data_IF_402061601599
#
_entry.id   IF_402061601599
#
_cell.length_a   1.000
_cell.length_b   1.000
_cell.length_c   1.000
_cell.angle_alpha   90.00
_cell.angle_beta   90.00
_cell.angle_gamma   90.00
#
_symmetry.space_group_name_H-M   'P 1'
#
loop_
_entity.id
_entity.type
_entity.pdbx_description
1 polymer ?
#
# COMPACT_ATOMS: atom_id res chain seq x y z
N UNK A 1 -34.96 71.96 -56.03
CA UNK A 1 -34.92 70.95 -54.79
C UNK A 1 -34.59 69.75 -54.81
N UNK A 2 -33.62 69.32 -55.47
CA UNK A 2 -33.10 67.64 -55.31
C UNK A 2 -33.29 66.94 -54.12
N UNK A 3 -34.36 66.20 -53.85
CA UNK A 3 -33.82 65.14 -52.61
C UNK A 3 -33.30 63.83 -53.14
N UNK A 4 -31.88 63.52 -52.46
CA UNK A 4 -31.27 62.38 -52.26
C UNK A 4 -32.31 61.32 -51.61
N UNK A 5 -32.52 60.23 -51.89
CA UNK A 5 -33.02 58.91 -51.31
C UNK A 5 -31.28 58.00 -50.87
N UNK A 6 -31.63 57.82 -49.85
CA UNK A 6 -30.02 57.10 -49.18
C UNK A 6 -30.65 55.81 -49.03
N UNK A 7 -29.75 54.57 -49.88
CA UNK A 7 -30.20 53.55 -49.88
C UNK A 7 -29.60 52.56 -48.54
N UNK A 8 -30.24 52.11 -47.81
CA UNK A 8 -29.40 51.03 -46.88
C UNK A 8 -29.72 49.28 -47.17
N UNK A 9 -27.90 48.62 -47.59
CA UNK A 9 -27.80 47.54 -47.43
C UNK A 9 -28.59 46.52 -46.17
N UNK A 10 -29.45 45.86 -46.34
CA UNK A 10 -29.49 44.70 -45.74
C UNK A 10 -28.60 43.56 -45.33
N UNK A 11 -28.16 43.03 -43.93
CA UNK A 11 -26.99 42.68 -43.74
C UNK A 11 -28.25 41.23 -43.66
N UNK A 12 -27.83 39.91 -44.43
CA UNK A 12 -28.46 39.04 -44.25
C UNK A 12 -27.21 38.20 -43.01
N UNK A 13 -27.45 37.93 -42.06
CA UNK A 13 -26.72 37.28 -40.89
C UNK A 13 -26.95 35.88 -41.12
N UNK A 14 -26.20 35.07 -41.83
CA UNK A 14 -26.46 33.47 -41.88
C UNK A 14 -25.69 32.87 -40.66
N UNK A 15 -26.85 32.66 -40.15
CA UNK A 15 -26.86 32.12 -38.48
C UNK A 15 -26.52 30.86 -39.02
N UNK A 16 -24.96 30.26 -38.96
CA UNK A 16 -24.72 28.36 -39.10
C UNK A 16 -24.95 28.27 -37.55
N UNK A 17 -26.32 27.57 -37.67
CA UNK A 17 -26.45 26.30 -36.30
C UNK A 17 -25.37 25.41 -36.42
N UNK A 18 -24.60 25.70 -35.45
CA UNK A 18 -23.76 24.81 -35.09
C UNK A 18 -24.30 23.76 -33.83
N UNK A 19 -24.90 22.42 -34.84
CA UNK A 19 -25.41 21.01 -34.04
C UNK A 19 -24.16 20.41 -33.57
N UNK A 20 -23.88 20.76 -32.25
CA UNK A 20 -22.94 20.25 -31.17
C UNK A 20 -23.59 18.32 -31.22
N UNK A 21 -22.96 17.76 -31.96
CA UNK A 21 -23.63 16.31 -31.77
C UNK A 21 -22.62 15.89 -30.32
N UNK A 22 -23.62 15.85 -29.48
CA UNK A 22 -22.83 15.12 -28.42
C UNK A 22 -23.20 13.43 -28.88
N UNK A 23 -21.66 13.45 -29.10
CA UNK A 23 -21.33 11.55 -28.82
C UNK A 23 -21.61 11.16 -27.65
N UNK A 24 -22.83 10.38 -27.22
CA UNK A 24 -22.62 9.70 -26.46
C UNK A 24 -21.74 8.52 -26.37
N UNK A 25 -20.54 8.94 -25.79
CA UNK A 25 -19.71 7.61 -26.03
C UNK A 25 -20.16 6.52 -25.16
N UNK A 26 -20.57 5.07 -25.93
CA UNK A 26 -20.92 4.34 -25.03
C UNK A 26 -19.73 3.76 -23.48
N UNK A 27 -20.47 4.03 -22.32
CA UNK A 27 -19.41 3.70 -21.33
C UNK A 27 -18.55 2.10 -21.35
N UNK A 28 -17.15 2.75 -21.16
CA UNK A 28 -16.43 1.34 -21.26
C UNK A 28 -16.78 0.50 -20.15
N UNK A 29 -16.64 -0.96 -21.27
CA UNK A 29 -16.82 -2.03 -20.72
C UNK A 29 -16.12 -2.50 -19.65
N UNK A 30 -15.00 -2.12 -19.28
CA UNK A 30 -14.11 -2.64 -18.58
C UNK A 30 -12.88 -0.99 -18.46
N UNK A 31 -13.23 -0.78 -16.76
CA UNK A 31 -11.87 0.50 -16.61
C UNK A 31 -10.66 -0.48 -15.59
N UNK A 32 -9.94 0.62 -15.74
CA UNK A 32 -8.17 0.12 -15.32
C UNK A 32 -7.80 1.16 -14.59
N UNK A 33 -7.57 1.33 -13.60
CA UNK A 33 -6.90 2.24 -13.09
C UNK A 33 -5.73 2.42 -11.82
N UNK A 34 -4.89 2.71 -11.76
CA UNK A 34 -3.28 2.16 -10.61
C UNK A 34 -3.84 3.07 -9.31
N UNK A 35 -3.68 2.44 -8.16
CA UNK A 35 -3.90 2.68 -6.90
C UNK A 35 -2.49 2.40 -6.55
N UNK A 36 -1.63 3.60 -5.66
CA UNK A 36 -1.81 5.45 -5.93
C UNK A 36 -1.89 5.06 -7.34
N UNK A 37 -1.93 6.58 -7.77
CA UNK A 37 -2.00 7.18 -9.46
C UNK A 37 -0.78 7.39 -9.78
N UNK A 38 0.38 7.54 -8.75
CA UNK A 38 1.50 8.08 -9.19
C UNK A 38 2.46 6.73 -8.50
N UNK A 39 2.28 5.42 -7.91
CA UNK A 39 3.37 4.59 -7.47
C UNK A 39 4.84 5.21 -7.29
N UNK A 40 5.20 4.91 -5.94
CA UNK A 40 6.79 4.74 -5.49
C UNK A 40 7.77 3.92 -6.33
N UNK A 41 8.72 4.27 -6.86
CA UNK A 41 9.65 3.49 -7.25
C UNK A 41 10.65 3.68 -5.98
N UNK A 42 10.88 2.18 -5.44
CA UNK A 42 12.03 2.19 -4.79
C UNK A 42 13.43 2.01 -5.36
N UNK A 43 14.56 2.37 -4.91
CA UNK A 43 15.85 2.06 -5.44
C UNK A 43 16.51 1.13 -4.69
N UNK A 44 16.66 -0.23 -4.96
CA UNK A 44 17.91 -0.57 -4.05
C UNK A 44 18.73 -1.64 -4.42
N UNK A 45 20.02 -1.15 -4.52
CA UNK A 45 21.50 -1.38 -4.72
C UNK A 45 21.21 -1.51 -6.42
N UNK A 46 21.14 -2.65 -7.15
CA UNK A 46 21.20 -2.81 -8.44
C UNK A 46 19.92 -2.89 -8.92
N UNK A 47 18.73 -3.04 -7.95
CA UNK A 47 16.98 -2.77 -8.59
C UNK A 47 16.72 -1.66 -7.85
N UNK A 48 15.17 -1.75 -9.24
CA UNK A 48 14.48 -1.20 -8.60
C UNK A 48 13.08 -1.76 -8.73
N UNK A 49 12.19 -1.43 -7.29
CA UNK A 49 11.17 -1.68 -7.08
C UNK A 49 10.22 -1.01 -7.09
N UNK A 50 8.59 -1.55 -7.64
CA UNK A 50 7.28 -0.83 -8.01
C UNK A 50 6.24 -1.41 -7.90
N UNK A 51 5.68 -1.55 -6.43
CA UNK A 51 4.61 -2.12 -6.15
C UNK A 51 3.29 -1.09 -6.17
N UNK A 52 2.49 -1.39 -6.46
CA UNK A 52 1.11 -0.70 -6.35
C UNK A 52 -0.32 -1.81 -6.53
N UNK A 53 -1.32 -1.30 -6.85
CA UNK A 53 -2.81 -2.45 -7.03
C UNK A 53 -2.90 -2.01 -8.64
N UNK A 54 -3.76 -2.31 -9.29
CA UNK A 54 -4.32 -2.00 -10.16
C UNK A 54 -5.61 -2.55 -10.34
N UNK A 55 -7.00 -1.80 -9.76
CA UNK A 55 -7.84 -1.75 -9.99
C UNK A 55 -9.15 -1.81 -11.20
N UNK A 56 -9.20 -3.29 -11.77
CA UNK A 56 -9.88 -3.91 -12.49
C UNK A 56 -11.44 -3.65 -12.31
N UNK A 57 -12.58 -2.65 -12.94
CA UNK A 57 -13.54 -2.68 -12.95
C UNK A 57 -14.63 -3.52 -14.38
N UNK A 58 -15.00 -4.00 -13.89
CA UNK A 58 -15.96 -4.85 -15.21
C UNK A 58 -17.40 -4.30 -15.01
N UNK A 59 -17.70 -3.03 -16.03
CA UNK A 59 -18.96 -2.11 -15.75
C UNK A 59 -20.05 -3.11 -16.40
N UNK A 60 -19.75 -3.94 -17.30
CA UNK A 60 -20.59 -4.79 -18.01
C UNK A 60 -21.49 -5.82 -17.29
N UNK A 61 -22.61 -6.37 -17.97
CA UNK A 61 -23.22 -7.41 -17.36
C UNK A 61 -22.59 -9.30 -17.89
N UNK A 62 -21.87 -8.89 -18.34
CA UNK A 62 -20.73 -10.12 -18.93
C UNK A 62 -20.29 -10.42 -18.09
N UNK A 63 -19.65 -12.07 -18.08
CA UNK A 63 -18.48 -12.70 -17.13
C UNK A 63 -17.55 -12.53 -18.10
N UNK A 64 -16.32 -11.32 -17.67
CA UNK A 64 -14.95 -11.38 -18.40
C UNK A 64 -13.62 -12.23 -17.99
N UNK A 65 -12.76 -12.62 -18.56
CA UNK A 65 -11.38 -13.19 -17.93
C UNK A 65 -10.58 -12.54 -18.54
N UNK A 66 -9.69 -11.85 -17.80
CA UNK A 66 -7.87 -11.76 -18.00
C UNK A 66 -7.09 -12.69 -18.92
N UNK A 67 -7.20 -12.77 -20.10
CA UNK A 67 -6.15 -13.64 -20.41
C UNK A 67 -4.79 -13.48 -20.54
N UNK A 68 -5.00 -11.83 -20.66
CA UNK A 68 -3.03 -10.96 -20.52
C UNK A 68 -2.92 -9.68 -20.53
N UNK A 69 -1.85 -9.75 -18.86
CA UNK A 69 -1.53 -8.48 -19.09
C UNK A 69 -0.06 -8.29 -19.75
N UNK A 70 0.15 -7.26 -20.37
CA UNK A 70 1.30 -7.33 -20.92
C UNK A 70 1.56 -5.99 -20.66
N UNK A 71 3.27 -5.48 -20.21
CA UNK A 71 3.84 -4.34 -19.36
C UNK A 71 5.02 -3.76 -20.91
N UNK A 72 4.54 -2.69 -21.24
CA UNK A 72 5.92 -2.14 -22.28
C UNK A 72 6.10 -0.85 -21.72
N UNK A 73 7.77 -0.71 -21.14
CA UNK A 73 8.32 0.33 -20.60
C UNK A 73 8.93 1.24 -22.03
N UNK A 74 8.86 2.53 -21.91
CA UNK A 74 9.63 3.19 -22.74
C UNK A 74 9.90 4.38 -22.66
N UNK A 75 11.56 4.37 -22.64
CA UNK A 75 12.27 5.81 -22.49
C UNK A 75 11.71 7.20 -22.68
N UNK A 76 12.29 8.38 -22.33
CA UNK A 76 12.05 9.45 -22.59
C UNK A 76 11.62 9.65 -24.02
N UNK A 77 12.73 9.30 -25.27
CA UNK A 77 12.45 9.21 -26.64
C UNK A 77 11.56 8.31 -27.22
N UNK A 78 11.19 8.21 -26.02
CA UNK A 78 9.47 6.60 -26.63
C UNK A 78 10.02 5.59 -27.25
N UNK A 79 11.18 4.83 -27.08
CA UNK A 79 12.14 3.96 -27.44
C UNK A 79 11.39 2.81 -26.55
N UNK A 80 10.93 1.31 -27.17
CA UNK A 80 10.92 0.41 -26.14
C UNK A 80 11.84 -0.20 -25.88
N UNK A 81 12.11 -0.16 -24.52
CA UNK A 81 12.77 -0.35 -23.60
C UNK A 81 13.18 -2.02 -23.19
N UNK A 82 11.88 -2.29 -22.71
CA UNK A 82 11.47 -3.60 -21.90
C UNK A 82 10.13 -4.60 -22.62
N UNK A 83 9.97 -5.12 -22.36
CA UNK A 83 7.72 -6.16 -22.81
C UNK A 83 8.44 -7.25 -21.67
N UNK A 84 7.03 -7.18 -21.16
CA UNK A 84 6.85 -8.33 -19.84
C UNK A 84 5.25 -8.98 -20.38
N UNK A 85 5.37 -10.14 -20.14
CA UNK A 85 3.69 -10.34 -20.32
C UNK A 85 3.40 -11.55 -19.04
N UNK A 86 2.11 -12.08 -18.98
CA UNK A 86 1.80 -12.90 -18.20
C UNK A 86 0.11 -13.72 -19.39
N UNK A 87 -0.11 -14.75 -19.29
CA UNK A 87 -0.93 -14.84 -19.92
C UNK A 87 -1.15 -16.32 -19.45
N UNK A 88 -2.62 -16.62 -20.22
CA UNK A 88 -2.98 -18.37 -19.96
C UNK A 88 -2.61 -19.29 -20.56
N UNK A 89 -1.91 -19.22 -21.32
CA UNK A 89 -0.78 -20.17 -22.42
C UNK A 89 -0.36 -21.42 -21.73
N UNK A 90 0.37 -22.39 -22.69
CA UNK A 90 0.31 -23.49 -21.42
C UNK A 90 -0.29 -24.21 -20.40
N UNK A 91 0.31 -24.89 -20.03
CA UNK A 91 -0.01 -26.46 -18.34
C UNK A 91 0.03 -25.47 -17.20
N UNK A 92 1.02 -24.61 -17.00
CA UNK A 92 1.06 -23.52 -15.98
C UNK A 92 1.10 -22.13 -16.25
N UNK A 93 -0.53 -21.52 -16.81
CA UNK A 93 -0.49 -20.44 -17.02
C UNK A 93 0.53 -19.23 -15.68
N UNK A 94 1.65 -18.38 -16.80
CA UNK A 94 1.81 -17.34 -15.78
C UNK A 94 0.46 -16.06 -15.42
N UNK A 95 -0.31 -15.82 -15.92
CA UNK A 95 -1.35 -15.26 -15.22
C UNK A 95 -1.71 -15.62 -14.29
N UNK A 96 -1.81 -16.94 -13.48
CA UNK A 96 -2.30 -17.75 -12.16
C UNK A 96 -1.85 -16.31 -10.85
N UNK A 97 -0.59 -15.63 -11.51
CA UNK A 97 0.15 -15.00 -10.16
C UNK A 97 -0.54 -13.81 -10.14
N UNK A 98 -2.17 -13.51 -10.75
CA UNK A 98 -2.97 -12.54 -10.31
C UNK A 98 -4.02 -13.34 -9.01
N UNK A 99 -3.95 -14.13 -9.22
CA UNK A 99 -5.15 -14.92 -8.32
C UNK A 99 -6.08 -15.55 -9.20
N UNK A 100 -7.31 -14.67 -9.11
CA UNK A 100 -8.43 -14.77 -9.99
C UNK A 100 -8.50 -14.07 -11.41
N UNK A 101 -8.22 -14.46 -12.25
CA UNK A 101 -8.39 -13.58 -13.38
C UNK A 101 -10.01 -13.67 -14.08
N UNK A 102 -11.02 -14.02 -13.62
CA UNK A 102 -12.28 -13.81 -13.74
C UNK A 102 -13.51 -12.89 -13.22
N UNK A 103 -13.65 -11.73 -13.77
CA UNK A 103 -14.50 -10.99 -12.88
C UNK A 103 -16.27 -10.88 -13.76
N UNK A 104 -16.77 -11.60 -12.69
CA UNK A 104 -18.20 -11.81 -13.19
C UNK A 104 -18.97 -10.31 -13.29
N UNK A 105 -20.03 -9.76 -13.46
CA UNK A 105 -20.82 -8.58 -13.86
C UNK A 105 -20.45 -7.78 -12.15
N UNK A 106 -20.72 -6.46 -12.71
CA UNK A 106 -20.23 -5.82 -11.82
C UNK A 106 -19.63 -5.59 -10.79
N UNK A 107 -18.20 -6.52 -11.05
CA UNK A 107 -17.14 -6.93 -10.03
C UNK A 107 -15.78 -6.38 -10.20
N UNK A 108 -15.70 -5.68 -9.22
CA UNK A 108 -14.05 -5.11 -9.01
C UNK A 108 -12.78 -6.27 -8.61
N UNK A 109 -11.99 -6.20 -9.27
CA UNK A 109 -10.63 -7.14 -9.10
C UNK A 109 -9.34 -5.99 -8.63
N UNK A 110 -9.28 -6.50 -7.68
CA UNK A 110 -7.24 -5.39 -7.62
C UNK A 110 -6.17 -6.64 -7.93
N UNK A 111 -5.57 -6.55 -8.67
CA UNK A 111 -4.55 -6.82 -9.48
C UNK A 111 -3.15 -6.07 -9.10
N UNK A 112 -2.57 -6.85 -8.12
CA UNK A 112 -0.82 -6.24 -7.54
C UNK A 112 -0.09 -6.25 -8.74
N UNK A 113 0.62 -5.54 -9.06
CA UNK A 113 1.68 -5.27 -9.99
C UNK A 113 2.19 -6.40 -10.34
N UNK A 114 2.21 -7.46 -11.65
CA UNK A 114 2.89 -8.68 -11.52
C UNK A 114 4.44 -8.61 -12.17
N UNK A 115 4.41 -7.19 -12.28
CA UNK A 115 5.92 -6.91 -12.81
C UNK A 115 6.74 -5.81 -11.73
N UNK A 116 6.88 -6.66 -11.04
CA UNK A 116 7.25 -5.54 -9.47
C UNK A 116 8.69 -5.42 -9.42
N UNK A 117 9.79 -5.92 -9.94
CA UNK A 117 11.03 -5.41 -10.30
C UNK A 117 11.42 -5.26 -11.41
N UNK A 118 12.73 -4.45 -11.82
CA UNK A 118 13.40 -4.05 -12.48
C UNK A 118 14.73 -3.69 -12.20
N UNK A 119 15.93 -3.68 -13.36
CA UNK A 119 17.47 -3.70 -13.12
C UNK A 119 17.21 -1.91 -13.17
N UNK A 120 18.50 -1.76 -12.57
CA UNK A 120 18.26 0.11 -12.50
C UNK A 120 18.69 0.72 -13.74
N UNK A 121 18.90 -0.11 -14.48
CA UNK A 121 19.07 1.06 -16.03
C UNK A 121 17.76 1.06 -16.31
N UNK A 122 16.69 0.61 -16.37
CA UNK A 122 15.53 0.42 -16.88
C UNK A 122 14.72 2.09 -16.52
N UNK A 123 14.44 2.69 -17.46
CA UNK A 123 13.71 4.15 -17.34
C UNK A 123 12.41 3.75 -16.82
N UNK A 124 12.27 3.45 -15.65
CA UNK A 124 10.80 3.47 -15.04
C UNK A 124 9.75 5.24 -15.08
N UNK A 125 9.86 5.69 -16.07
CA UNK A 125 9.32 6.89 -16.44
C UNK A 125 7.70 6.45 -16.95
N UNK A 126 7.68 6.04 -17.84
CA UNK A 126 6.45 5.79 -18.40
C UNK A 126 6.23 3.87 -19.14
N UNK A 127 4.97 3.63 -18.20
CA UNK A 127 4.63 2.11 -18.01
C UNK A 127 3.37 2.28 -18.65
N UNK A 128 2.94 1.42 -19.68
CA UNK A 128 1.67 1.19 -20.40
C UNK A 128 1.71 -0.60 -20.39
N UNK A 129 0.71 -0.69 -19.65
CA UNK A 129 -0.08 -1.99 -18.87
C UNK A 129 -1.39 -1.97 -20.35
N UNK A 130 -1.00 -2.92 -21.04
CA UNK A 130 -2.48 -3.87 -21.66
C UNK A 130 -2.84 -4.87 -21.53
N UNK A 131 -4.01 -4.85 -21.05
CA UNK A 131 -4.80 -6.07 -21.00
C UNK A 131 -5.90 -6.62 -22.26
N UNK A 132 -5.46 -7.99 -22.27
CA UNK A 132 -5.79 -8.61 -22.90
C UNK A 132 -7.41 -8.97 -22.25
N UNK A 133 -8.36 -9.01 -22.25
CA UNK A 133 -9.84 -9.31 -21.77
C UNK A 133 -10.88 -10.23 -23.13
N UNK A 134 -11.68 -11.33 -22.30
CA UNK A 134 -12.49 -12.16 -22.95
C UNK A 134 -13.51 -12.35 -22.49
N UNK A 135 -14.80 -12.55 -23.08
CA UNK A 135 -15.75 -13.41 -22.78
C UNK A 135 -15.50 -14.61 -22.01
N UNK A 136 -16.07 -15.12 -21.08
CA UNK A 136 -15.93 -16.22 -20.49
C UNK A 136 -16.84 -16.64 -20.79
N UNK A 137 -16.55 -17.90 -21.65
CA UNK A 137 -17.09 -18.78 -22.40
C UNK A 137 -17.14 -20.32 -21.52
N UNK A 138 -17.97 -21.03 -22.11
CA UNK A 138 -17.70 -22.68 -21.67
C UNK A 138 -16.84 -23.34 -22.09
N UNK A 139 -16.30 -24.35 -21.79
CA UNK A 139 -15.06 -25.84 -21.73
C UNK A 139 -15.11 -25.84 -23.23
N UNK A 140 -16.14 -26.24 -24.10
CA UNK A 140 -16.42 -26.02 -25.81
C UNK A 140 -15.62 -25.17 -26.36
N UNK A 141 -16.17 -23.83 -25.98
CA UNK A 141 -15.67 -22.62 -26.65
C UNK A 141 -14.38 -22.11 -26.52
N UNK A 142 -13.98 -22.29 -25.44
CA UNK A 142 -12.42 -22.82 -24.71
C UNK A 142 -11.05 -23.33 -25.69
N UNK A 143 -11.96 -24.30 -26.00
CA UNK A 143 -11.48 -25.28 -26.47
C UNK A 143 -11.27 -25.10 -27.68
N UNK A 144 -12.30 -24.54 -28.60
CA UNK A 144 -12.05 -23.85 -29.69
C UNK A 144 -11.26 -23.21 -30.43
N UNK A 145 -10.85 -21.97 -28.75
CA UNK A 145 -10.42 -20.81 -28.54
C UNK A 145 -9.20 -20.91 -28.06
N UNK A 146 -8.40 -22.19 -27.99
CA UNK A 146 -7.09 -22.45 -27.38
C UNK A 146 -6.10 -22.12 -28.56
N UNK A 147 -6.37 -21.75 -29.41
CA UNK A 147 -5.03 -21.32 -30.70
C UNK A 147 -5.30 -19.74 -31.22
N UNK A 148 -5.61 -19.22 -30.42
CA UNK A 148 -6.10 -17.93 -30.66
C UNK A 148 -4.64 -17.08 -30.52
N UNK A 149 -4.67 -15.95 -31.56
CA UNK A 149 -3.13 -15.48 -31.29
C UNK A 149 -3.65 -14.20 -29.96
N UNK A 150 -2.17 -14.39 -29.39
CA UNK A 150 -2.10 -13.60 -28.19
C UNK A 150 -2.91 -11.93 -28.38
N UNK A 151 -2.79 -11.00 -29.69
CA UNK A 151 -3.72 -10.26 -29.92
C UNK A 151 -4.97 -10.42 -29.79
N UNK A 152 -5.82 -11.48 -30.27
CA UNK A 152 -7.06 -11.68 -30.45
C UNK A 152 -8.12 -11.28 -28.50
N UNK A 153 -8.03 -10.22 -28.98
CA UNK A 153 -9.28 -9.85 -27.49
C UNK A 153 -10.20 -9.40 -27.78
N UNK A 154 -11.31 -9.79 -27.08
CA UNK A 154 -12.99 -9.51 -27.57
C UNK A 154 -12.69 -8.09 -26.69
N UNK A 155 -12.09 -7.39 -25.45
CA UNK A 155 -11.61 -6.30 -25.64
C UNK A 155 -10.52 -5.85 -25.08
N UNK A 156 -9.69 -4.95 -25.26
CA UNK A 156 -8.14 -4.28 -24.59
C UNK A 156 -8.55 -2.90 -24.09
N UNK A 157 -7.89 -2.70 -22.76
CA UNK A 157 -7.82 -1.80 -21.80
C UNK A 157 -6.26 -1.33 -21.62
N UNK A 158 -6.10 -0.16 -21.61
CA UNK A 158 -4.39 0.16 -21.24
C UNK A 158 -4.87 0.86 -20.10
N UNK A 159 -3.73 0.84 -19.72
CA UNK A 159 -3.37 1.60 -18.04
C UNK A 159 -1.62 2.21 -18.80
N UNK A 160 -1.88 3.71 -18.46
CA UNK A 160 -0.25 4.18 -18.51
C UNK A 160 0.04 4.78 -17.14
N UNK A 161 1.18 4.20 -16.39
CA UNK A 161 1.34 4.57 -15.18
C UNK A 161 2.52 4.84 -14.69
N UNK A 162 3.02 6.30 -14.63
CA UNK A 162 3.88 7.28 -14.39
C UNK A 162 4.41 7.05 -13.02
N UNK A 163 5.57 6.13 -12.57
CA UNK A 163 6.37 6.25 -11.39
C UNK A 163 6.89 7.60 -10.75
N UNK A 164 6.82 7.99 -9.71
CA UNK A 164 7.35 8.87 -9.01
C UNK A 164 8.67 8.35 -8.52
N UNK A 165 9.76 9.07 -7.88
CA UNK A 165 10.87 9.00 -7.30
C UNK A 165 10.69 9.66 -5.85
N UNK A 166 10.80 8.74 -4.52
CA UNK A 166 10.73 8.90 -3.62
C UNK A 166 12.17 9.73 -2.67
N UNK A 167 11.95 10.65 -2.32
CA UNK A 167 12.96 10.78 -1.28
C UNK A 167 12.30 10.88 -0.23
N UNK A 168 13.35 10.24 1.17
CA UNK A 168 13.06 10.83 2.69
C UNK A 168 13.50 12.08 2.95
N UNK A 169 12.33 12.54 3.99
CA UNK A 169 12.38 14.09 4.26
C UNK A 169 12.89 14.30 5.87
N UNK A 170 12.40 13.18 6.41
CA UNK A 170 12.46 12.56 7.78
C UNK A 170 13.93 11.70 8.11
N UNK A 171 14.56 12.25 8.92
CA UNK A 171 15.69 10.96 9.48
C UNK A 171 15.20 10.40 10.37
N UNK A 172 14.90 8.97 10.09
CA UNK A 172 14.11 8.44 11.39
C UNK A 172 15.32 6.91 11.91
N UNK A 173 14.79 6.94 13.23
CA UNK A 173 15.69 5.78 13.81
C UNK A 173 14.57 4.56 14.28
N UNK A 174 14.78 3.23 14.47
CA UNK A 174 14.07 2.20 15.02
C UNK A 174 13.31 2.98 15.96
N UNK A 175 11.86 2.49 16.00
CA UNK A 175 11.38 2.75 17.28
C UNK A 175 11.46 2.10 18.49
N UNK A 176 11.82 0.77 18.05
CA UNK A 176 12.56 -0.19 19.31
C UNK A 176 13.94 -0.16 19.94
N UNK A 177 14.01 -0.59 20.87
CA UNK A 177 15.57 -0.99 21.22
C UNK A 177 15.77 -2.30 21.29
N UNK A 178 17.26 -2.89 21.45
CA UNK A 178 17.70 -4.71 21.44
C UNK A 178 17.41 -4.88 20.32
N UNK A 179 17.21 -6.43 20.02
CA UNK A 179 16.78 -7.07 19.04
C UNK A 179 15.41 -7.37 18.94
N UNK A 180 15.12 -7.30 17.47
CA UNK A 180 13.65 -6.94 16.75
C UNK A 180 14.10 -8.19 15.86
N UNK A 181 12.96 -8.58 15.32
CA UNK A 181 12.29 -9.36 14.24
C UNK A 181 11.58 -8.37 13.42
N UNK A 182 11.65 -8.42 12.24
CA UNK A 182 11.12 -7.54 11.47
C UNK A 182 9.81 -8.23 11.15
N UNK A 183 8.77 -8.82 11.32
CA UNK A 183 7.47 -9.57 11.36
C UNK A 183 7.22 -9.76 9.46
N UNK A 184 6.71 -8.46 9.73
CA UNK A 184 6.50 -7.49 7.97
C UNK A 184 6.94 -6.06 7.62
N UNK A 185 7.71 -6.14 6.37
CA UNK A 185 8.19 -5.37 6.19
C UNK A 185 8.27 -4.66 4.91
N UNK A 186 9.09 -4.36 3.62
CA UNK A 186 8.86 -3.49 2.67
C UNK A 186 8.88 -4.62 1.70
N UNK A 187 9.48 -5.98 1.70
CA UNK A 187 9.21 -6.66 0.43
C UNK A 187 8.31 -6.74 0.22
N UNK A 188 8.12 -7.82 -1.02
CA UNK A 188 7.09 -8.26 -1.75
C UNK A 188 6.41 -9.12 -0.46
N UNK A 189 6.49 -9.87 0.39
CA UNK A 189 5.82 -10.76 0.80
C UNK A 189 5.05 -9.99 2.15
N UNK A 190 5.97 -9.03 2.47
CA UNK A 190 4.54 -8.22 3.31
C UNK A 190 3.52 -8.32 3.38
N UNK A 191 2.24 -8.45 3.95
CA UNK A 191 1.07 -8.46 3.17
C UNK A 191 0.22 -6.91 3.74
N UNK A 192 0.82 -6.06 4.06
CA UNK A 192 0.59 -4.67 4.08
C UNK A 192 0.55 -4.31 3.16
N UNK A 193 1.63 -4.70 2.14
CA UNK A 193 1.30 -4.24 0.52
C UNK A 193 0.21 -3.74 -0.42
N UNK A 194 -0.33 -4.88 0.11
CA UNK A 194 -1.89 -4.90 -0.61
C UNK A 194 -3.11 -4.84 0.07
N UNK A 195 -3.94 -3.71 -0.03
CA UNK A 195 -4.90 -3.63 0.58
C UNK A 195 -5.95 -3.23 -0.42
N UNK A 196 -7.02 -4.33 -0.64
CA UNK A 196 -8.04 -4.29 -2.06
C UNK A 196 -9.12 -3.38 -2.02
N UNK A 197 -8.40 -2.40 -2.54
CA UNK A 197 -9.49 -1.16 -2.10
C UNK A 197 -10.22 -1.13 -3.20
N UNK A 198 -10.67 -1.58 -4.27
CA UNK A 198 -11.77 -2.39 -5.13
C UNK A 198 -12.97 -2.93 -4.29
N UNK A 199 -12.57 -3.59 -3.35
CA UNK A 199 -13.52 -4.43 -2.47
C UNK A 199 -14.23 -3.55 -1.51
N UNK A 200 -15.81 -3.60 -1.85
CA UNK A 200 -17.01 -2.88 -1.26
C UNK A 200 -17.00 -2.97 0.12
N UNK A 201 -16.40 -4.21 1.13
CA UNK A 201 -15.98 -4.17 2.61
C UNK A 201 -15.06 -3.07 2.78
N UNK A 202 -14.52 -2.88 1.91
CA UNK A 202 -12.56 -2.09 2.44
C UNK A 202 -13.20 -0.74 2.28
N UNK A 203 -14.33 -0.55 1.05
CA UNK A 203 -14.97 0.91 0.66
C UNK A 203 -15.58 1.26 1.87
N UNK A 204 -16.12 0.07 2.68
CA UNK A 204 -17.69 0.54 3.53
C UNK A 204 -16.89 0.82 4.43
N UNK A 205 -15.36 0.40 4.75
CA UNK A 205 -14.71 0.89 6.15
C UNK A 205 -13.92 2.62 5.76
N UNK A 206 -14.26 3.29 4.81
CA UNK A 206 -13.90 4.64 4.76
C UNK A 206 -12.40 4.65 4.23
N UNK A 207 -11.81 3.07 3.71
CA UNK A 207 -10.64 2.95 3.58
C UNK A 207 -10.62 3.54 1.73
N UNK A 208 -9.61 4.51 1.58
CA UNK A 208 -9.64 5.13 0.22
C UNK A 208 -8.24 5.04 0.05
N UNK A 209 -6.91 4.98 1.11
CA UNK A 209 -5.76 4.85 0.48
C UNK A 209 -5.13 3.45 1.24
N UNK A 210 -3.83 2.86 0.75
CA UNK A 210 -3.31 1.96 1.63
C UNK A 210 -2.23 2.63 2.23
N UNK A 211 -2.64 3.00 3.55
CA UNK A 211 -1.67 3.91 4.47
C UNK A 211 -0.21 2.74 5.12
N UNK A 212 -0.57 1.26 4.90
CA UNK A 212 0.30 0.65 5.34
C UNK A 212 1.30 0.06 4.10
N UNK A 213 1.17 0.60 2.81
CA UNK A 213 1.87 0.09 2.10
C UNK A 213 3.61 -0.41 2.30
N UNK A 214 4.28 0.67 3.02
CA UNK A 214 5.67 -0.03 3.60
C UNK A 214 5.95 -0.13 4.85
N UNK A 215 4.41 -0.27 5.90
CA UNK A 215 4.42 -0.06 6.66
C UNK A 215 5.29 -1.40 7.71
N UNK A 216 5.87 -1.91 8.82
CA UNK A 216 6.94 -2.81 9.29
C UNK A 216 6.20 -3.11 10.99
N UNK A 217 6.29 -4.78 11.03
CA UNK A 217 5.67 -5.14 12.08
C UNK A 217 6.66 -5.63 12.85
N UNK A 218 7.16 -4.77 14.14
CA UNK A 218 8.45 -5.37 14.86
C UNK A 218 7.94 -5.84 15.91
N UNK A 219 8.77 -7.35 16.42
CA UNK A 219 8.66 -7.98 17.40
C UNK A 219 10.08 -8.06 17.88
N UNK A 220 10.24 -7.48 19.41
CA UNK A 220 11.38 -7.51 20.70
C UNK A 220 11.66 -9.24 20.51
N UNK A 221 12.80 -9.15 20.37
CA UNK A 221 12.86 -10.47 21.04
C UNK A 221 14.13 -10.77 21.98
N UNK A 222 14.26 -12.04 22.98
CA UNK A 222 15.46 -12.21 23.78
C UNK A 222 16.42 -12.57 23.28
N UNK A 223 17.54 -12.36 23.91
CA UNK A 223 19.07 -12.71 23.75
C UNK A 223 19.44 -14.16 22.91
N UNK A 224 18.05 -15.34 22.67
CA UNK A 224 18.36 -15.88 21.78
C UNK A 224 17.62 -15.78 20.60
N UNK A 225 17.50 -14.89 20.52
CA UNK A 225 16.32 -14.60 18.96
C UNK A 225 14.82 -15.47 18.98
N UNK A 226 14.42 -15.44 20.42
CA UNK A 226 12.38 -15.88 20.82
C UNK A 226 11.80 -14.70 21.28
N UNK A 227 10.65 -14.82 20.57
CA UNK A 227 9.58 -13.77 20.78
C UNK A 227 8.87 -14.22 22.53
N UNK A 228 8.89 -14.97 22.86
CA UNK A 228 8.18 -15.55 23.89
C UNK A 228 8.69 -16.55 24.76
N UNK A 229 8.64 -16.97 26.09
CA UNK A 229 8.95 -17.82 26.90
C UNK A 229 7.30 -18.83 27.31
N UNK A 230 7.68 -19.92 27.44
CA UNK A 230 6.43 -20.85 28.08
C UNK A 230 5.33 -20.92 27.24
N UNK A 231 4.23 -20.19 27.77
CA UNK A 231 3.32 -19.79 26.72
C UNK A 231 2.78 -19.14 26.15
N UNK A 232 2.44 -18.81 24.71
CA UNK A 232 2.44 -17.83 23.88
C UNK A 232 0.87 -16.73 24.27
N UNK A 233 0.15 -18.10 24.58
CA UNK A 233 -1.18 -17.00 25.18
C UNK A 233 -1.36 -16.48 26.52
N UNK A 234 0.03 -16.38 27.27
CA UNK A 234 -0.30 -15.07 28.04
C UNK A 234 0.80 -14.02 27.59
N UNK A 235 -0.06 -12.96 27.66
CA UNK A 235 1.05 -11.43 27.32
C UNK A 235 2.15 -11.70 27.86
N UNK A 236 2.21 -11.43 29.09
CA UNK A 236 3.22 -11.47 30.04
C UNK A 236 4.59 -12.03 29.36
N UNK A 237 4.36 -13.40 28.88
CA UNK A 237 5.21 -14.39 28.26
C UNK A 237 5.83 -13.69 27.15
N UNK A 238 5.51 -12.85 26.62
CA UNK A 238 5.80 -12.09 25.72
C UNK A 238 7.30 -10.88 25.64
N UNK A 239 8.26 -11.36 25.42
CA UNK A 239 9.50 -10.57 25.68
C UNK A 239 9.05 -8.98 25.03
N UNK A 240 8.35 -8.64 23.66
CA UNK A 240 8.13 -7.29 23.32
C UNK A 240 6.82 -6.94 23.88
N UNK A 241 5.84 -7.39 25.10
CA UNK A 241 4.85 -7.02 25.83
C UNK A 241 5.35 -5.45 26.81
N UNK A 242 5.07 -4.82 26.91
CA UNK A 242 5.47 -3.80 27.36
C UNK A 242 6.79 -2.73 27.60
N UNK A 243 7.20 -3.36 26.41
CA UNK A 243 8.53 -2.99 26.25
C UNK A 243 8.64 -1.47 25.79
N UNK A 244 9.52 -0.65 25.82
CA UNK A 244 9.67 1.01 25.32
C UNK A 244 9.56 0.94 23.67
N UNK A 245 8.25 2.19 23.64
CA UNK A 245 8.00 2.56 22.21
C UNK A 245 9.12 3.88 22.83
N UNK A 246 10.02 4.30 21.15
CA UNK A 246 10.34 5.83 21.29
C UNK A 246 9.87 6.41 19.55
N UNK A 247 10.24 7.60 19.76
CA UNK A 247 9.93 8.11 18.74
C UNK A 247 10.62 7.91 17.52
N UNK A 248 10.66 7.91 16.24
CA UNK A 248 11.61 7.66 15.30
C UNK A 248 12.19 8.88 15.12
N UNK A 249 11.41 9.90 14.49
CA UNK A 249 11.85 11.21 14.27
C UNK A 249 11.07 12.16 15.29
N UNK A 250 12.23 13.05 15.29
CA UNK A 250 11.17 14.27 16.06
C UNK A 250 9.93 14.93 15.37
N UNK A 251 9.09 15.69 15.64
CA UNK A 251 7.78 15.74 15.39
C UNK A 251 6.71 17.02 16.82
N UNK A 252 5.43 16.83 16.19
CA UNK A 252 4.44 17.04 16.86
C UNK A 252 3.15 15.72 17.20
N UNK A 253 3.17 15.87 18.15
CA UNK A 253 1.90 14.76 18.94
C UNK A 253 0.48 15.20 17.76
N UNK A 254 -0.32 14.66 17.07
CA UNK A 254 -1.24 14.85 16.41
C UNK A 254 -2.29 14.27 16.60
N UNK A 255 -2.21 13.17 17.09
CA UNK A 255 -3.14 12.61 17.40
C UNK A 255 -2.23 11.05 18.30
N UNK A 256 -3.72 11.09 19.39
CA UNK A 256 -3.35 9.69 20.18
C UNK A 256 -4.86 8.54 20.56
N UNK A 257 -4.37 7.83 20.60
CA UNK A 257 -5.26 6.77 21.80
C UNK A 257 -4.71 5.88 22.63
N UNK A 258 -5.36 5.80 23.99
CA UNK A 258 -4.32 5.06 25.10
C UNK A 258 -5.72 4.32 25.76
N UNK A 259 -7.28 4.15 25.70
CA UNK A 259 -8.10 3.70 26.17
C UNK A 259 -8.79 2.29 25.84
N UNK A 260 -8.27 2.25 24.42
CA UNK A 260 -8.26 1.04 23.96
C UNK A 260 -8.11 -0.48 24.75
N UNK A 261 -8.77 -1.45 25.19
CA UNK A 261 -7.76 -2.57 26.00
C UNK A 261 -7.61 -3.32 25.00
N UNK A 262 -6.77 -4.34 25.83
CA UNK A 262 -5.92 -5.38 25.02
C UNK A 262 -6.77 -6.38 24.27
N UNK A 263 -6.72 -6.66 23.91
CA UNK A 263 -7.02 -8.23 22.97
C UNK A 263 -6.55 -9.22 23.77
N UNK A 264 -7.09 -10.35 23.91
CA UNK A 264 -6.99 -12.01 24.33
C UNK A 264 -6.71 -12.69 23.72
N UNK A 265 -6.07 -13.85 23.68
CA UNK A 265 -6.25 -15.15 23.10
C UNK A 265 -7.20 -16.73 23.64
N UNK A 266 -8.18 -16.66 22.94
CA UNK A 266 -9.71 -17.34 23.25
C UNK A 266 -8.73 -19.24 24.22
N UNK A 267 -9.47 -19.15 24.89
CA UNK A 267 -9.51 -20.50 25.51
C UNK A 267 -8.92 -21.59 25.60
N UNK A 268 -7.56 -21.71 25.26
CA UNK A 268 -7.58 -23.56 24.50
C UNK A 268 -6.48 -23.78 22.78
N UNK A 269 -6.81 -22.20 22.40
CA UNK A 269 -6.71 -21.98 21.38
C UNK A 269 -5.66 -20.56 21.09
N UNK A 270 -4.34 -20.81 20.76
CA UNK A 270 -3.22 -19.57 20.38
C UNK A 270 -4.00 -18.63 18.75
N UNK A 271 -4.75 -19.51 18.12
CA UNK A 271 -4.74 -18.53 16.66
C UNK A 271 -6.23 -18.24 16.73
N UNK A 272 -7.04 -18.74 17.90
CA UNK A 272 -8.00 -17.11 17.73
C UNK A 272 -7.63 -16.34 18.73
N UNK A 273 -7.91 -15.00 18.38
CA UNK A 273 -8.14 -14.12 19.40
C UNK A 273 -9.61 -13.37 19.60
N UNK A 274 -9.86 -12.84 20.67
CA UNK A 274 -10.75 -12.71 21.39
C UNK A 274 -10.35 -10.98 21.43
N UNK A 275 -11.83 -10.35 20.85
CA UNK A 275 -11.78 -8.43 21.31
C UNK A 275 -12.64 -7.91 21.82
N UNK A 276 -12.00 -6.60 22.65
CA UNK A 276 -13.00 -6.36 23.56
C UNK A 276 -14.41 -5.92 22.79
N UNK A 277 -15.14 -5.75 23.29
CA UNK A 277 -16.67 -5.03 23.35
C UNK A 277 -16.35 -3.32 23.38
N UNK A 278 -16.25 -2.49 22.26
CA UNK A 278 -15.61 -0.90 22.41
C UNK A 278 -17.38 -0.44 21.97
N UNK A 279 -17.60 0.77 22.56
CA UNK A 279 -18.48 1.56 22.38
C UNK A 279 -18.58 1.60 20.52
N UNK A 280 -19.89 1.70 20.45
CA UNK A 280 -20.52 1.92 18.58
C UNK A 280 -19.86 2.68 17.73
N UNK A 281 -19.13 3.44 18.09
CA UNK A 281 -18.52 4.34 17.50
C UNK A 281 -16.77 4.16 17.11
N UNK A 282 -16.40 3.36 17.87
CA UNK A 282 -14.95 1.93 17.78
C UNK A 282 -15.48 1.11 17.10
N UNK A 283 -14.43 0.35 16.59
CA UNK A 283 -14.13 -1.42 16.27
C UNK A 283 -12.84 -1.14 16.81
N UNK A 284 -13.50 -2.65 17.80
CA UNK A 284 -11.45 -2.85 18.23
C UNK A 284 -10.92 -3.65 17.17
N UNK A 285 -11.42 -3.96 16.04
CA UNK A 285 -10.53 -4.11 14.91
C UNK A 285 -9.27 -2.89 14.45
N UNK A 286 -9.73 -1.95 15.09
CA UNK A 286 -9.40 -0.65 14.60
C UNK A 286 -7.90 -0.94 14.99
N UNK A 287 -6.82 0.59 14.80
CA UNK A 287 -5.25 0.44 14.72
C UNK A 287 -5.35 0.41 16.95
N UNK A 288 -6.26 0.69 17.35
CA UNK A 288 -6.32 0.50 19.02
C UNK A 288 -5.63 1.67 19.73
N UNK A 289 -4.80 1.48 20.43
CA UNK A 289 -4.08 2.28 20.88
C UNK A 289 -2.59 3.21 19.99
N UNK A 290 -2.26 4.58 20.05
CA UNK A 290 -1.18 4.71 19.18
C UNK A 290 -0.69 6.29 19.66
N UNK A 291 0.05 6.80 18.67
CA UNK A 291 0.46 8.17 18.52
C UNK A 291 0.51 8.55 17.15
N UNK A 292 0.49 9.18 16.58
CA UNK A 292 0.44 9.72 15.45
C UNK A 292 1.39 11.36 15.57
N UNK A 293 2.83 11.12 14.95
CA UNK A 293 3.47 12.15 14.62
C UNK A 293 3.23 12.70 13.33
N UNK A 294 3.19 14.19 13.51
CA UNK A 294 3.52 14.91 11.89
C UNK A 294 5.22 15.77 12.49
N UNK A 295 5.81 15.17 11.17
CA UNK A 295 7.41 15.42 11.39
C UNK A 295 7.20 16.96 10.42
N UNK A 296 6.46 17.84 10.67
CA UNK A 296 6.18 19.06 10.15
C UNK A 296 7.01 19.04 8.64
N UNK A 297 7.03 18.20 7.45
CA UNK A 297 7.26 18.11 6.56
C UNK A 297 6.73 17.59 5.11
N UNK A 298 4.99 17.14 5.73
CA UNK A 298 4.49 16.21 4.67
C UNK A 298 5.13 15.37 5.08
N UNK A 299 5.43 14.08 5.87
CA UNK A 299 5.70 12.91 6.24
C UNK A 299 5.19 12.70 7.75
N UNK A 300 4.08 11.89 8.06
CA UNK A 300 3.60 11.24 9.59
C UNK A 300 3.84 10.07 9.67
N UNK A 301 4.37 9.42 10.94
CA UNK A 301 4.90 8.13 11.93
C UNK A 301 3.68 7.98 12.29
N UNK A 302 2.98 6.96 12.62
CA UNK A 302 1.96 6.02 13.33
C UNK A 302 2.72 5.01 13.85
N UNK A 303 2.35 4.93 15.02
CA UNK A 303 2.76 4.12 16.12
C UNK A 303 1.35 3.05 16.49
N UNK A 304 1.68 1.74 16.28
CA UNK A 304 -0.06 1.21 16.73
C UNK A 304 0.35 -0.15 17.72
N UNK A 305 -0.96 -0.62 17.84
CA UNK A 305 -1.02 -1.89 18.99
C UNK A 305 -0.45 -1.59 20.53
N UNK A 306 -0.47 -0.09 20.44
CA UNK A 306 0.07 0.44 22.22
C UNK A 306 -0.57 -0.23 23.37
N UNK A 307 0.23 -0.42 24.60
CA UNK A 307 -0.59 -0.66 26.11
C UNK A 307 -1.92 0.43 26.50
N UNK A 308 -2.45 -0.59 26.87
CA UNK A 308 -3.83 0.73 27.17
C UNK A 308 -2.78 1.10 28.60
N UNK A 309 -2.84 2.50 28.14
CA UNK A 309 -2.24 3.64 29.75
C UNK A 309 -1.21 3.89 29.48
N UNK A 310 -0.57 3.60 28.52
CA UNK A 310 1.07 3.29 28.54
C UNK A 310 1.31 4.66 28.10
N UNK A 311 0.74 5.37 26.60
CA UNK A 311 0.65 6.42 25.76
C UNK A 311 0.74 7.45 26.89
N UNK A 312 1.75 8.41 26.83
CA UNK A 312 2.80 9.08 27.82
C UNK A 312 2.59 10.56 27.39
N UNK A 313 2.25 10.54 26.08
CA UNK A 313 2.57 11.97 25.02
C UNK A 313 0.72 12.55 25.08
N UNK A 314 0.48 13.38 24.46
CA UNK A 314 -0.35 14.23 24.02
C UNK A 314 -0.78 14.98 22.96
N UNK A 315 -1.85 15.08 21.87
CA UNK A 315 -1.68 16.14 21.09
C UNK A 315 -1.20 17.15 21.47
N UNK A 316 -0.44 17.85 20.23
CA UNK A 316 0.44 19.47 20.60
C UNK A 316 1.83 19.32 21.47
N UNK A 317 1.90 18.19 21.94
CA UNK A 317 3.41 18.15 22.29
C UNK A 317 4.27 17.67 21.36
N UNK A 318 5.45 18.45 21.79
CA UNK A 318 6.59 18.26 20.81
C UNK A 318 7.42 17.37 20.98
N UNK A 319 8.06 16.41 20.30
CA UNK A 319 8.85 15.22 20.75
C UNK A 319 10.18 15.04 20.04
N UNK A 320 11.12 15.17 20.67
CA UNK A 320 12.52 14.44 20.58
C UNK A 320 12.54 13.20 19.41
N UNK A 321 13.52 12.87 18.46
CA UNK A 321 13.75 11.56 18.01
C UNK A 321 14.17 10.53 19.27
N UNK A 322 14.19 9.50 19.04
CA UNK A 322 14.59 8.49 20.48
C UNK A 322 13.76 8.84 21.82
N UNK A 323 12.77 10.26 21.72
CA UNK A 323 11.87 10.05 23.26
C UNK A 323 10.95 8.68 23.23
N UNK A 324 10.99 8.15 24.68
CA UNK A 324 10.22 7.58 25.08
C UNK A 324 8.99 8.12 24.73
N UNK A 325 7.49 7.12 23.91
CA UNK A 325 6.05 7.90 23.61
C UNK A 325 4.74 7.26 24.42
N UNK A 326 5.60 5.74 24.54
CA UNK A 326 4.71 4.57 24.51
C UNK A 326 5.17 3.16 25.07
N UNK A 327 4.65 1.88 25.27
CA UNK A 327 5.00 0.51 25.23
C UNK A 327 4.18 -0.41 24.79
N UNK A 328 4.88 -1.23 23.82
CA UNK A 328 4.25 -2.43 23.14
C UNK A 328 2.86 -2.80 23.79
N UNK A 329 1.72 -3.05 23.39
CA UNK A 329 0.72 -3.81 23.50
C UNK A 329 0.43 -4.89 22.60
N UNK A 330 -1.23 -5.43 22.81
CA UNK A 330 -1.99 -6.13 22.04
C UNK A 330 -3.35 -5.46 22.16
N UNK A 331 -3.61 -4.30 21.32
CA UNK A 331 -4.90 -3.92 21.02
C UNK A 331 -5.04 -3.21 19.72
N UNK A 332 -6.05 -3.34 19.17
CA UNK A 332 -6.86 -3.16 17.88
C UNK A 332 -6.53 -4.41 16.73
N UNK A 333 -6.55 -4.27 15.57
CA UNK A 333 -6.21 -5.35 14.10
C UNK A 333 -5.08 -6.30 14.69
N UNK A 334 -4.27 -6.55 16.21
CA UNK A 334 -3.38 -7.36 16.33
C UNK A 334 -3.25 -8.73 16.60
N UNK A 335 -2.73 -9.84 15.91
CA UNK A 335 -2.59 -11.36 16.08
C UNK A 335 -1.84 -11.27 17.45
N UNK A 336 -0.91 -10.62 17.76
CA UNK A 336 -0.07 -10.84 18.42
C UNK A 336 1.06 -9.55 19.24
N UNK A 337 1.47 -9.91 20.49
CA UNK A 337 2.32 -8.28 20.83
C UNK A 337 3.56 -7.47 20.19
N UNK A 338 3.01 -6.61 19.36
CA UNK A 338 4.07 -5.90 18.16
C UNK A 338 4.14 -4.57 18.19
N UNK A 339 5.08 -3.84 17.85
CA UNK A 339 4.54 -2.33 17.39
C UNK A 339 4.62 -2.38 16.18
N UNK A 340 3.66 -2.01 14.92
CA UNK A 340 3.16 -1.55 14.33
C UNK A 340 3.23 -0.44 13.86
N UNK A 341 4.28 -0.43 12.56
CA UNK A 341 5.09 1.44 12.26
C UNK A 341 4.72 1.77 10.90
N UNK A 342 4.17 2.32 11.07
CA UNK A 342 4.04 3.25 9.63
C UNK A 342 4.42 4.77 9.09
N UNK A 343 4.99 5.08 7.94
CA UNK A 343 5.41 6.26 7.72
C UNK A 343 4.16 6.89 6.13
N UNK A 344 3.86 8.12 6.50
CA UNK A 344 2.25 8.21 5.91
C UNK A 344 2.78 9.63 4.87
N UNK A 345 1.97 9.81 4.28
CA UNK A 345 2.01 11.17 3.10
C UNK A 345 0.85 11.80 3.55
N UNK A 346 -0.01 11.66 4.59
CA UNK A 346 -0.80 12.55 5.25
C UNK A 346 -1.06 11.92 6.60
N UNK A 347 -2.27 13.22 7.03
CA UNK A 347 -2.57 12.50 8.94
C UNK A 347 -3.72 11.69 8.56
N UNK A 348 -4.98 11.26 7.59
CA UNK A 348 -6.09 10.89 8.09
C UNK A 348 -5.26 9.23 7.31
N UNK A 349 -5.71 8.18 8.27
CA UNK A 349 -5.04 6.86 8.32
C UNK A 349 -5.43 6.23 6.89
N UNK A 350 -6.99 6.33 7.08
CA UNK A 350 -7.73 5.52 5.69
C UNK A 350 -7.31 6.51 4.72
N UNK A 351 -7.20 7.39 4.69
CA UNK A 351 -6.82 7.98 3.25
C UNK A 351 -5.28 9.03 2.46
N UNK A 352 -4.27 8.39 3.19
CA UNK A 352 -3.02 8.56 3.52
C UNK A 352 -2.49 7.42 2.81
N UNK A 353 -1.47 7.67 2.23
CA UNK A 353 -0.49 6.51 1.23
C UNK A 353 0.83 6.01 2.25
N UNK A 354 0.62 5.43 2.77
CA UNK A 354 2.25 4.88 3.08
C UNK A 354 3.47 5.02 2.08
N UNK A 355 4.43 5.96 2.78
CA UNK A 355 5.89 6.06 2.47
C UNK A 355 6.90 4.91 2.82
N UNK A 356 8.03 4.70 2.03
CA UNK A 356 9.26 3.87 2.45
C UNK A 356 9.71 4.46 3.83
N UNK A 357 9.94 4.07 4.39
CA UNK A 357 10.35 4.60 5.82
C UNK A 357 11.94 3.64 5.93
N UNK A 358 13.00 4.27 5.77
CA UNK A 358 14.33 4.30 5.50
C UNK A 358 14.87 4.73 7.09
N UNK A 359 15.14 3.56 7.68
CA UNK A 359 16.51 3.82 9.60
C UNK A 359 17.29 4.21 9.03
N UNK A 360 17.85 4.89 10.28
CA UNK A 360 19.34 4.94 9.73
C UNK A 360 20.03 3.95 11.63
N UNK A 361 21.14 3.52 11.09
CA UNK A 361 22.22 3.51 11.97
C UNK A 361 21.69 1.89 12.72
N UNK A 362 21.62 1.23 11.96
CA UNK A 362 21.01 -0.13 12.87
C UNK A 362 21.77 -1.34 12.20
N UNK A 363 21.88 -2.16 12.71
CA UNK A 363 22.92 -3.57 12.44
C UNK A 363 21.57 -4.55 11.70
N UNK A 364 21.27 -5.14 10.72
CA UNK A 364 21.08 -6.13 10.20
C UNK A 364 21.85 -7.68 10.83
N UNK A 365 21.55 -8.39 11.97
CA UNK A 365 21.84 -9.76 12.45
C UNK A 365 22.13 -10.79 11.07
N UNK A 366 22.76 -11.30 11.06
CA UNK A 366 23.28 -12.35 9.91
C UNK A 366 23.73 -14.19 10.90
N UNK A 367 23.05 -14.36 12.26
CA UNK A 367 23.50 -15.45 12.95
C UNK A 367 24.80 -14.97 13.89
N UNK A 368 26.05 -15.20 13.45
CA UNK A 368 26.83 -14.89 14.33
C UNK A 368 27.68 -13.56 14.26
N UNK A 369 27.17 -13.37 13.18
CA UNK A 369 27.78 -12.32 12.14
C UNK A 369 26.74 -10.54 12.06
N UNK A 370 26.82 -9.64 11.75
CA UNK A 370 26.29 -8.51 11.75
C UNK A 370 26.44 -7.68 10.41
N UNK A 371 26.16 -7.34 9.59
CA UNK A 371 25.80 -5.62 8.87
C UNK A 371 25.37 -4.78 9.32
N UNK A 372 26.52 -3.82 9.45
CA UNK A 372 26.12 -2.35 10.14
C UNK A 372 25.28 -1.40 8.82
N UNK A 373 24.27 -1.20 8.83
CA UNK A 373 23.55 -0.40 7.86
C UNK A 373 23.38 1.00 8.63
N UNK A 374 23.73 2.21 7.10
CA UNK A 374 23.86 3.27 7.82
C UNK A 374 22.44 3.53 7.56
N UNK A 375 21.88 3.49 6.40
CA UNK A 375 20.59 4.03 6.36
C UNK A 375 19.68 2.91 5.45
N UNK A 376 18.53 2.38 5.32
CA UNK A 376 17.99 1.80 5.13
C UNK A 376 17.01 1.10 4.88
N UNK A 377 15.82 0.43 4.41
CA UNK A 377 14.29 -0.07 4.16
C UNK A 377 15.09 -1.75 5.35
N UNK A 378 13.59 -2.09 5.92
CA UNK A 378 13.68 -3.17 6.70
C UNK A 378 12.74 -3.51 6.30
N UNK A 379 13.04 -5.45 5.78
CA UNK A 379 12.52 -6.18 4.95
C UNK A 379 11.89 -7.82 6.07
N UNK A 380 10.44 -8.39 5.34
CA UNK A 380 9.99 -9.56 6.48
C UNK A 380 11.25 -10.43 6.83
N UNK A 381 11.73 -10.87 7.32
CA UNK A 381 12.37 -11.96 8.36
C UNK A 381 13.76 -11.28 8.68
N UNK A 382 13.87 -9.71 8.77
CA UNK A 382 14.92 -9.32 9.10
C UNK A 382 15.29 -9.13 10.49
N UNK A 383 16.34 -9.49 11.21
CA UNK A 383 16.84 -9.74 12.26
C UNK A 383 18.03 -8.51 12.68
N UNK A 384 17.13 -7.36 13.45
CA UNK A 384 17.73 -6.45 13.77
C UNK A 384 18.33 -6.06 15.24
N UNK A 385 19.13 -4.85 15.07
CA UNK A 385 19.58 -4.33 16.48
C UNK A 385 20.31 -2.92 16.09
N UNK A 386 19.63 -1.94 16.93
CA UNK A 386 19.50 -0.56 17.30
C UNK A 386 20.97 -0.23 17.32
N UNK A 387 21.59 0.93 17.06
CA UNK A 387 22.71 1.44 16.84
C UNK A 387 22.50 2.87 18.08
N UNK A 388 20.95 3.52 17.49
CA UNK A 388 20.64 4.53 17.76
C UNK A 388 20.79 5.30 19.34
N UNK A 389 21.18 6.39 19.48
CA UNK A 389 21.14 6.93 20.65
C UNK A 389 20.31 7.53 21.10
N UNK A 390 19.32 7.02 22.12
CA UNK A 390 17.94 7.41 22.38
C UNK A 390 18.16 8.13 23.80
N UNK A 391 17.00 9.32 23.53
CA UNK A 391 17.33 10.09 25.25
C UNK A 391 16.17 9.57 25.61
N UNK A 392 16.49 8.98 27.24
CA UNK A 392 15.74 8.76 27.89
C UNK A 392 15.44 10.44 28.67
N UNK A 393 14.19 11.22 28.23
CA UNK A 393 13.89 12.08 28.92
C UNK A 393 13.00 11.57 30.28
N UNK A 394 14.04 11.86 31.44
CA UNK A 394 13.07 11.70 32.95
C UNK A 394 11.62 12.97 32.90
#
# INVERSE_FOLDING_TARGET
MISRAVWLPALFLLMCEYEASSQTSTPPIVTVRSAPEHPIVEVRESNQFLNFDMVVQNASRLTLRISQIELSVYDPAHQLVLRKSINTDAFAPSIAVIGKPILAPAETLDVFNPFSEFESPVPLTELLYSFCILRESNEQEREKNRHRLPDDCDFREQLTVSPRAYKDKTALILPLRGRILVWEGHDLYAHHLRVPLGDPKVQALGIAANSNEFASDLIYLDAQGREYHDDPRRLDNWYGYGQPIYAPGGGVVLATANDVPENWFEDGNATKIGYPKLPANKDPKDIGNFVLLDHQNGEYSLLIHMKPGSVIVSRGDRVAQGQLVGRIGFAGDSIFPHLHYSLMDGPEVFKAWGLPAYFLQFHRVLGASSIKVKQGPVDSGDFLESDAVYTDTK
#
